data_IF_628275237313
#
_entry.id   IF_628275237313
#
_cell.length_a   1.000
_cell.length_b   1.000
_cell.length_c   1.000
_cell.angle_alpha   90.00
_cell.angle_beta   90.00
_cell.angle_gamma   90.00
#
_symmetry.space_group_name_H-M   'P 1'
#
loop_
_entity.id
_entity.type
_entity.pdbx_description
1 polymer ?
#
# COMPACT_ATOMS: atom_id res chain seq x y z
N UNK A 1 -12.53 8.28 4.58
CA UNK A 1 -12.19 7.16 4.38
C UNK A 1 -12.07 6.16 5.08
N UNK A 2 -10.90 6.34 5.56
CA UNK A 2 -10.19 5.35 6.70
C UNK A 2 -10.76 4.83 7.54
N UNK A 3 -11.49 6.20 8.31
CA UNK A 3 -12.38 6.14 9.39
C UNK A 3 -13.45 5.17 9.45
N UNK A 4 -13.96 4.99 8.42
CA UNK A 4 -15.50 4.40 7.95
C UNK A 4 -14.87 2.90 8.03
N UNK A 5 -13.59 2.47 7.55
CA UNK A 5 -13.35 1.21 7.08
C UNK A 5 -13.21 0.73 8.60
N UNK A 6 -12.40 1.46 9.12
CA UNK A 6 -11.97 0.82 10.54
C UNK A 6 -13.18 0.56 11.27
N UNK A 7 -14.48 1.76 11.51
CA UNK A 7 -14.83 1.41 11.97
C UNK A 7 -16.40 0.20 11.70
N UNK A 8 -16.77 0.00 10.39
CA UNK A 8 -16.85 -1.18 9.49
C UNK A 8 -16.33 -2.43 9.66
N UNK A 9 -14.88 -2.46 9.71
CA UNK A 9 -14.27 -4.00 10.50
C UNK A 9 -14.60 -3.96 11.88
N UNK A 10 -14.61 -3.22 12.81
CA UNK A 10 -15.42 -3.34 14.25
C UNK A 10 -16.82 -3.48 14.55
N UNK A 11 -17.79 -2.96 13.57
CA UNK A 11 -19.04 -3.48 13.57
C UNK A 11 -19.97 -4.39 13.34
N UNK A 12 -19.30 -4.65 11.87
CA UNK A 12 -20.10 -5.16 10.95
C UNK A 12 -20.01 -7.13 11.33
N UNK A 13 -18.87 -7.33 11.63
CA UNK A 13 -18.31 -8.87 12.01
C UNK A 13 -19.30 -9.15 12.80
N UNK A 14 -20.33 -10.27 13.00
CA UNK A 14 -20.98 -10.66 13.76
C UNK A 14 -20.37 -12.33 13.69
N UNK A 15 -21.13 -13.20 14.87
CA UNK A 15 -20.69 -14.63 15.05
C UNK A 15 -21.67 -15.31 13.87
N UNK A 16 -21.22 -16.04 12.87
CA UNK A 16 -21.40 -16.85 12.10
C UNK A 16 -21.61 -16.04 10.40
N UNK A 17 -20.90 -14.28 10.24
CA UNK A 17 -21.19 -13.74 8.93
C UNK A 17 -18.98 -13.18 8.73
N UNK A 18 -19.67 -14.23 7.78
CA UNK A 18 -18.09 -13.20 7.23
C UNK A 18 -18.15 -11.64 6.30
N UNK A 19 -17.52 -10.82 7.39
CA UNK A 19 -16.93 -9.52 6.42
C UNK A 19 -16.06 -8.91 6.15
N UNK A 20 -15.56 -8.32 5.02
CA UNK A 20 -14.22 -8.04 5.13
C UNK A 20 -13.85 -6.58 3.68
N UNK A 21 -13.23 -6.00 4.01
CA UNK A 21 -12.79 -5.39 2.93
C UNK A 21 -11.82 -5.03 1.97
N UNK A 22 -11.81 -5.62 1.38
CA UNK A 22 -10.86 -5.66 0.47
C UNK A 22 -9.56 -4.04 0.57
N UNK A 23 -10.32 -3.42 -0.40
CA UNK A 23 -9.30 -1.90 -0.51
C UNK A 23 -10.96 -0.85 -0.27
N UNK A 24 -10.84 0.12 -0.29
CA UNK A 24 -11.64 1.57 0.29
C UNK A 24 -10.69 2.91 0.34
N UNK A 25 -10.40 2.78 -0.71
CA UNK A 25 -9.69 3.76 -1.12
C UNK A 25 -9.90 4.78 -2.67
N UNK A 26 -9.44 6.31 -2.85
CA UNK A 26 -9.63 6.41 -4.22
C UNK A 26 -8.69 6.59 -5.31
N UNK A 27 -7.47 5.86 -4.61
CA UNK A 27 -5.90 6.08 -5.38
C UNK A 27 -5.95 4.22 -5.83
N UNK A 28 -6.51 3.32 -4.61
CA UNK A 28 -5.87 2.33 -4.94
C UNK A 28 -7.18 1.34 -4.80
N UNK A 29 -6.86 0.00 -5.46
CA UNK A 29 -8.00 -0.90 -5.78
C UNK A 29 -7.42 -2.23 -6.05
N UNK A 30 -7.86 -3.28 -4.90
CA UNK A 30 -7.02 -4.48 -4.43
C UNK A 30 -8.31 -5.56 -4.81
N UNK A 31 -7.87 -6.43 -5.77
CA UNK A 31 -8.56 -7.49 -6.22
C UNK A 31 -7.36 -8.57 -5.56
N UNK A 32 -8.43 -9.50 -4.69
CA UNK A 32 -7.84 -10.62 -4.47
C UNK A 32 -8.84 -11.61 -4.22
N UNK A 33 -8.51 -13.26 -4.18
CA UNK A 33 -9.60 -14.03 -3.91
C UNK A 33 -8.28 -15.32 -4.00
N UNK A 34 -8.81 -16.20 -3.50
CA UNK A 34 -8.73 -17.63 -3.45
C UNK A 34 -8.77 -18.41 -4.74
N UNK A 35 -7.51 -17.74 -5.46
CA UNK A 35 -7.15 -17.99 -7.07
C UNK A 35 -5.88 -17.95 -7.50
N UNK A 36 -5.46 -19.30 -7.90
CA UNK A 36 -4.26 -19.34 -8.66
C UNK A 36 -3.87 -18.06 -9.66
N UNK A 37 -2.49 -17.22 -9.77
CA UNK A 37 -2.15 -16.14 -10.82
C UNK A 37 -2.51 -16.56 -11.99
N UNK A 38 -2.81 -17.65 -12.58
CA UNK A 38 -3.60 -17.74 -14.08
C UNK A 38 -5.03 -17.79 -14.00
N UNK A 39 -5.86 -17.94 -13.11
CA UNK A 39 -6.87 -18.08 -12.79
C UNK A 39 -7.83 -16.58 -12.12
N UNK A 40 -6.80 -15.69 -11.62
CA UNK A 40 -6.98 -13.90 -11.52
C UNK A 40 -7.58 -13.13 -12.87
N UNK A 41 -6.92 -13.38 -14.17
CA UNK A 41 -7.68 -12.88 -14.91
C UNK A 41 -8.41 -13.49 -15.39
N UNK A 42 -9.21 -14.70 -15.23
CA UNK A 42 -10.27 -15.49 -16.10
C UNK A 42 -11.43 -14.73 -15.09
N UNK A 43 -10.96 -14.96 -13.72
CA UNK A 43 -12.06 -14.39 -12.76
C UNK A 43 -12.56 -13.05 -12.70
N UNK A 44 -12.01 -12.34 -12.40
CA UNK A 44 -11.62 -11.04 -12.43
C UNK A 44 -11.81 -10.47 -13.91
N UNK A 45 -13.06 -10.51 -14.66
CA UNK A 45 -13.32 -9.97 -15.81
C UNK A 45 -12.88 -8.41 -16.14
N UNK A 46 -12.75 -7.45 -15.09
CA UNK A 46 -12.92 -6.56 -15.07
C UNK A 46 -10.92 -6.22 -15.00
N UNK A 47 -10.01 -6.97 -14.61
CA UNK A 47 -8.78 -7.27 -15.23
C UNK A 47 -8.57 -7.18 -16.79
N UNK A 48 -9.23 -7.92 -17.22
CA UNK A 48 -9.36 -8.54 -18.57
C UNK A 48 -9.93 -7.10 -19.49
N UNK A 49 -10.54 -6.24 -19.16
CA UNK A 49 -10.76 -4.83 -19.75
C UNK A 49 -9.58 -4.54 -20.27
N UNK A 50 -9.02 -4.66 -21.61
CA UNK A 50 -7.87 -4.42 -22.15
C UNK A 50 -7.83 -2.55 -22.15
N UNK A 51 -7.19 -1.81 -22.31
CA UNK A 51 -6.55 -0.68 -22.62
C UNK A 51 -6.87 0.06 -23.99
N UNK A 52 -7.24 -0.84 -24.85
CA UNK A 52 -7.97 -0.70 -25.88
C UNK A 52 -9.44 0.18 -25.37
N UNK A 53 -10.59 -0.73 -24.93
CA UNK A 53 -11.40 -0.86 -24.83
C UNK A 53 -11.65 0.72 -23.83
N UNK A 54 -10.87 0.84 -22.90
CA UNK A 54 -11.46 2.07 -21.77
C UNK A 54 -10.75 3.38 -22.34
N UNK A 55 -9.68 3.12 -23.16
CA UNK A 55 -9.22 4.17 -24.56
C UNK A 55 -10.71 4.70 -25.38
N UNK A 56 -11.25 3.47 -25.83
CA UNK A 56 -12.20 3.65 -26.86
C UNK A 56 -13.88 4.18 -26.41
N UNK A 57 -13.55 3.99 -24.88
CA UNK A 57 -14.83 4.74 -24.29
C UNK A 57 -14.47 6.12 -23.93
N UNK A 58 -13.82 6.16 -23.47
CA UNK A 58 -13.06 7.96 -23.40
C UNK A 58 -12.66 8.38 -24.63
N UNK A 59 -12.55 8.04 -25.35
CA UNK A 59 -12.58 8.52 -27.31
C UNK A 59 -14.03 8.93 -27.08
N UNK A 60 -14.91 8.05 -27.09
CA UNK A 60 -16.25 8.46 -27.48
C UNK A 60 -16.49 9.58 -26.36
N UNK A 61 -16.24 9.87 -24.93
CA UNK A 61 -16.82 10.78 -24.17
C UNK A 61 -16.26 12.14 -24.37
N UNK A 62 -14.96 11.80 -24.89
CA UNK A 62 -14.08 13.24 -25.44
C UNK A 62 -14.37 13.05 -27.01
N UNK A 63 -15.28 13.71 -27.70
CA UNK A 63 -15.54 13.58 -29.10
C UNK A 63 -14.24 14.36 -29.79
N UNK A 64 -13.52 13.54 -30.78
CA UNK A 64 -12.44 13.82 -31.55
C UNK A 64 -11.59 14.53 -31.75
N UNK A 65 -10.49 14.53 -30.55
CA UNK A 65 -9.08 14.72 -30.33
C UNK A 65 -8.21 14.21 -31.08
N UNK A 66 -7.50 14.79 -32.58
CA UNK A 66 -6.68 14.08 -33.34
C UNK A 66 -5.23 13.54 -32.34
N UNK A 67 -4.86 12.01 -32.77
CA UNK A 67 -4.00 11.64 -32.18
C UNK A 67 -2.57 12.20 -32.72
N UNK A 68 -1.50 12.60 -31.97
CA UNK A 68 -0.75 13.96 -31.81
C UNK A 68 1.01 12.78 -31.98
N UNK A 69 0.90 11.70 -31.88
CA UNK A 69 1.79 10.32 -31.87
C UNK A 69 1.76 9.17 -32.54
N UNK A 70 2.02 8.80 -33.72
CA UNK A 70 2.38 7.29 -34.15
C UNK A 70 3.75 6.91 -33.07
N UNK A 71 3.36 5.77 -32.53
CA UNK A 71 5.06 5.43 -31.83
C UNK A 71 6.04 4.35 -33.14
N UNK A 72 6.61 4.76 -33.40
CA UNK A 72 7.72 4.32 -34.16
C UNK A 72 8.41 2.97 -33.25
N UNK A 73 8.57 2.06 -33.74
CA UNK A 73 9.23 0.54 -33.25
C UNK A 73 10.77 0.84 -33.27
N UNK A 74 11.14 2.26 -32.87
CA UNK A 74 12.21 2.35 -32.36
C UNK A 74 12.68 3.63 -32.28
N UNK A 75 12.63 4.13 -30.63
CA UNK A 75 13.39 5.35 -29.83
C UNK A 75 13.28 6.17 -30.04
N UNK A 76 12.99 7.10 -31.28
CA UNK A 76 13.34 8.48 -31.35
C UNK A 76 11.28 8.90 -31.70
N UNK A 77 11.25 9.99 -31.16
CA UNK A 77 10.01 10.61 -31.04
C UNK A 77 10.27 12.29 -31.99
N UNK A 78 10.08 12.03 -33.03
CA UNK A 78 10.11 13.09 -34.23
C UNK A 78 9.02 14.16 -33.44
N UNK A 79 9.42 15.88 -33.53
CA UNK A 79 8.61 16.35 -33.03
C UNK A 79 8.72 17.51 -34.06
N UNK A 80 7.48 17.19 -34.76
CA UNK A 80 6.88 18.77 -35.51
C UNK A 80 6.58 19.62 -35.06
N UNK A 81 7.55 20.93 -34.87
CA UNK A 81 7.00 22.02 -34.44
C UNK A 81 5.93 22.68 -34.85
N UNK A 82 5.06 22.74 -34.20
CA UNK A 82 4.05 23.74 -34.42
C UNK A 82 4.40 25.11 -34.16
N UNK A 83 4.58 26.62 -34.83
CA UNK A 83 4.83 27.92 -34.30
C UNK A 83 3.82 28.86 -33.28
N UNK A 84 4.36 28.14 -32.11
CA UNK A 84 3.96 29.41 -31.10
C UNK A 84 4.65 28.97 -30.05
N UNK A 85 5.03 30.84 -29.38
CA UNK A 85 6.04 30.88 -28.51
C UNK A 85 6.52 29.52 -27.22
N UNK A 86 8.09 29.83 -27.02
CA UNK A 86 8.66 29.30 -26.21
C UNK A 86 7.81 29.39 -24.54
N UNK A 87 6.74 28.92 -24.35
CA UNK A 87 6.33 28.59 -22.54
C UNK A 87 6.98 27.44 -22.76
N UNK A 88 7.27 27.45 -20.93
CA UNK A 88 7.67 26.52 -20.29
C UNK A 88 6.80 25.00 -20.52
N UNK A 89 7.52 23.87 -21.46
CA UNK A 89 6.91 22.27 -21.92
C UNK A 89 6.64 21.70 -20.65
N UNK A 90 5.93 21.64 -19.64
CA UNK A 90 6.05 21.15 -18.76
C UNK A 90 6.46 19.58 -18.54
N UNK A 91 7.20 18.97 -18.50
CA UNK A 91 7.14 17.52 -18.30
C UNK A 91 6.01 16.78 -17.74
N UNK A 92 4.82 16.90 -18.11
CA UNK A 92 3.51 16.52 -17.84
C UNK A 92 2.69 16.03 -18.95
N UNK A 93 3.32 16.73 -20.43
CA UNK A 93 2.89 16.18 -21.75
C UNK A 93 3.31 14.72 -22.38
N UNK A 94 4.63 14.26 -21.42
CA UNK A 94 4.59 13.13 -21.99
C UNK A 94 4.12 12.12 -21.61
N UNK A 95 3.51 11.62 -20.40
CA UNK A 95 2.48 11.05 -19.63
C UNK A 95 0.68 11.30 -19.36
N UNK A 96 0.56 11.59 -20.88
CA UNK A 96 -0.67 11.43 -21.33
C UNK A 96 -1.43 9.89 -21.16
N UNK A 97 -0.90 9.00 -20.39
CA UNK A 97 -1.74 7.47 -20.57
C UNK A 97 -2.02 7.27 -19.30
N UNK A 98 -2.62 6.12 -19.02
CA UNK A 98 -3.05 5.43 -17.49
C UNK A 98 -1.50 5.20 -16.66
N UNK A 99 -2.04 6.07 -15.64
CA UNK A 99 -0.75 6.24 -14.72
C UNK A 99 -1.13 4.83 -13.69
N UNK A 100 -2.06 4.05 -13.84
CA UNK A 100 -2.19 2.83 -12.77
C UNK A 100 -0.83 1.92 -12.47
N UNK A 101 -0.31 1.51 -11.64
CA UNK A 101 0.47 0.86 -11.63
C UNK A 101 -0.15 -0.48 -10.81
N UNK A 102 0.37 -1.49 -11.59
CA UNK A 102 -0.02 -2.82 -11.04
C UNK A 102 0.76 -3.33 -9.95
N UNK A 103 -0.02 -4.19 -9.07
CA UNK A 103 1.15 -5.10 -7.91
C UNK A 103 0.91 -5.79 -7.56
N UNK A 104 1.33 -7.48 -7.54
CA UNK A 104 0.89 -8.27 -7.54
C UNK A 104 2.15 -8.88 -6.33
N UNK A 105 1.09 -9.99 -5.59
CA UNK A 105 1.68 -10.42 -4.17
C UNK A 105 1.17 -12.03 -4.06
N UNK A 106 2.03 -12.87 -4.22
CA UNK A 106 1.64 -14.45 -3.65
C UNK A 106 1.41 -14.64 -2.34
N UNK A 107 0.85 -15.05 -1.94
CA UNK A 107 1.07 -15.91 -0.21
C UNK A 107 1.19 -17.36 -0.91
N UNK A 108 1.99 -17.62 -0.15
CA UNK A 108 1.72 -19.57 -0.01
C UNK A 108 1.71 -19.40 2.06
N UNK A 109 0.49 -19.55 2.05
CA UNK A 109 -0.33 -19.82 3.66
C UNK A 109 -0.29 -21.32 4.04
N UNK A 110 0.87 -21.87 4.49
CA UNK A 110 0.68 -23.21 5.06
C UNK A 110 -0.54 -23.48 6.06
N UNK A 111 -1.24 -24.22 5.62
CA UNK A 111 -2.40 -25.11 6.30
C UNK A 111 -3.38 -24.44 6.36
N UNK A 112 -3.91 -23.64 6.68
CA UNK A 112 -5.02 -22.64 7.17
C UNK A 112 -5.48 -22.51 5.36
N UNK A 113 -5.89 -23.52 4.52
CA UNK A 113 -6.85 -23.00 3.31
C UNK A 113 -8.68 -22.65 3.05
N UNK A 114 -8.89 -22.11 3.93
CA UNK A 114 -10.16 -21.62 4.06
C UNK A 114 -10.69 -20.00 4.91
N UNK A 115 -9.66 -19.37 4.71
CA UNK A 115 -10.06 -18.25 5.67
C UNK A 115 -9.69 -17.22 4.50
N UNK A 116 -9.96 -16.49 3.45
CA UNK A 116 -10.07 -14.93 2.56
C UNK A 116 -10.28 -14.08 3.85
N UNK A 117 -10.45 -13.85 4.98
CA UNK A 117 -10.59 -13.12 6.24
C UNK A 117 -9.40 -12.38 6.24
N UNK A 118 -8.29 -13.74 6.42
CA UNK A 118 -6.91 -13.60 6.73
C UNK A 118 -5.96 -12.48 5.91
N UNK A 119 -6.32 -12.59 4.77
CA UNK A 119 -5.77 -11.49 3.53
C UNK A 119 -6.14 -9.87 3.56
N UNK A 120 -5.99 -9.55 4.61
CA UNK A 120 -6.17 -7.99 4.91
C UNK A 120 -5.15 -7.15 4.63
N UNK A 121 -4.53 -7.59 3.74
CA UNK A 121 -3.36 -6.47 3.22
C UNK A 121 -4.09 -5.51 2.11
N UNK A 122 -3.55 -4.18 2.97
CA UNK A 122 -4.26 -3.22 1.63
C UNK A 122 -3.11 -2.20 1.23
N UNK A 123 -2.20 -1.47 2.05
CA UNK A 123 -1.03 -1.06 1.30
C UNK A 123 -0.04 -1.81 1.44
N UNK A 124 0.23 -2.89 1.74
CA UNK A 124 1.57 -3.83 1.71
C UNK A 124 1.34 -5.23 0.89
N UNK A 125 2.49 -5.26 0.17
CA UNK A 125 2.34 -7.15 0.11
C UNK A 125 3.66 -7.44 1.42
N UNK A 126 3.69 -8.61 1.55
CA UNK A 126 4.57 -9.14 2.04
C UNK A 126 5.13 -10.69 1.67
N UNK A 127 6.02 -11.11 1.93
CA UNK A 127 6.64 -12.57 1.75
C UNK A 127 7.56 -12.62 2.48
N UNK A 128 7.65 -13.12 3.38
CA UNK A 128 8.34 -13.57 4.38
C UNK A 128 7.10 -14.06 6.01
N UNK A 129 7.99 -14.05 6.88
CA UNK A 129 7.52 -14.32 8.10
C UNK A 129 7.48 -13.73 9.46
N UNK A 130 6.62 -12.69 10.09
CA UNK A 130 7.22 -12.13 11.38
C UNK A 130 7.29 -12.78 12.38
N UNK A 131 8.55 -13.02 12.97
CA UNK A 131 9.03 -13.77 13.98
C UNK A 131 8.50 -13.54 15.15
N UNK A 132 8.35 -11.95 15.59
CA UNK A 132 8.43 -10.93 16.69
C UNK A 132 6.76 -10.77 16.51
N UNK A 133 6.28 -10.96 15.79
CA UNK A 133 4.59 -10.54 16.05
C UNK A 133 3.71 -10.58 17.41
N UNK A 134 3.85 -11.94 18.39
CA UNK A 134 3.39 -11.55 19.23
C UNK A 134 3.89 -10.33 20.16
N UNK A 135 5.12 -9.94 20.48
CA UNK A 135 5.62 -9.15 21.41
C UNK A 135 5.23 -7.51 20.56
N UNK A 136 5.41 -7.34 19.72
CA UNK A 136 4.90 -5.86 18.44
C UNK A 136 3.05 -5.96 18.83
N UNK A 137 2.25 -6.99 18.64
CA UNK A 137 1.21 -6.83 19.19
C UNK A 137 0.37 -6.38 20.19
N UNK A 138 1.15 -7.11 21.19
CA UNK A 138 1.00 -6.37 22.83
C UNK A 138 2.02 -5.28 22.82
N UNK A 139 2.87 -4.89 22.55
CA UNK A 139 2.94 -3.74 22.48
C UNK A 139 2.27 -2.27 21.75
N UNK A 140 1.69 -2.65 20.85
CA UNK A 140 0.92 -1.86 20.63
C UNK A 140 -0.78 -1.99 21.03
N UNK A 141 -1.35 -3.12 21.75
CA UNK A 141 -2.25 -2.82 22.52
C UNK A 141 -1.67 -2.02 23.76
N UNK A 142 -0.65 -2.26 24.47
CA UNK A 142 -0.14 -1.50 25.55
C UNK A 142 0.15 0.09 24.91
N UNK A 143 0.32 0.50 23.76
CA UNK A 143 0.35 1.57 23.44
C UNK A 143 -1.08 2.49 23.41
N UNK A 144 -2.39 1.94 22.90
CA UNK A 144 -3.62 1.86 22.98
C UNK A 144 -4.34 2.65 23.93
N UNK A 145 -3.45 2.71 25.35
CA UNK A 145 -3.94 3.34 26.36
C UNK A 145 -3.17 4.97 26.52
N UNK A 146 -2.14 5.25 26.37
CA UNK A 146 -1.37 6.56 26.32
C UNK A 146 -1.23 7.00 24.83
N UNK A 147 -1.67 6.53 23.71
CA UNK A 147 -1.54 7.48 22.87
C UNK A 147 -3.11 8.69 22.66
N UNK A 148 -2.24 9.44 22.13
CA UNK A 148 -2.85 10.94 21.86
C UNK A 148 -2.77 11.07 20.30
N UNK A 149 -3.79 12.31 19.81
CA UNK A 149 -3.79 12.40 18.91
C UNK A 149 -4.66 13.67 18.38
N UNK A 150 -4.11 15.30 18.24
CA UNK A 150 -4.44 16.47 18.04
C UNK A 150 -5.80 16.43 16.82
N UNK A 151 -5.59 15.56 16.00
CA UNK A 151 -6.47 15.06 14.56
C UNK A 151 -7.81 14.51 15.31
N UNK A 152 -7.48 13.22 15.80
CA UNK A 152 -8.47 12.35 16.06
C UNK A 152 -9.13 12.51 17.16
N UNK A 153 -8.42 13.08 18.37
CA UNK A 153 -9.20 13.62 19.93
C UNK A 153 -9.41 12.44 20.33
N UNK A 154 -10.57 12.82 20.95
CA UNK A 154 -11.41 11.37 21.46
C UNK A 154 -12.26 10.48 20.52
N UNK A 155 -12.21 10.59 19.45
CA UNK A 155 -12.47 9.22 18.29
C UNK A 155 -11.13 8.84 18.11
N UNK A 156 -9.98 8.95 18.21
CA UNK A 156 -9.03 7.87 18.35
C UNK A 156 -9.39 6.51 19.34
N UNK A 157 -10.35 6.53 20.34
CA UNK A 157 -10.44 5.40 21.00
C UNK A 157 -11.45 4.80 20.01
N UNK A 158 -11.92 5.30 18.61
CA UNK A 158 -12.83 4.39 18.04
C UNK A 158 -11.88 3.20 16.98
N UNK A 159 -11.03 4.13 16.83
CA UNK A 159 -9.91 3.07 16.19
C UNK A 159 -9.07 1.71 16.89
N UNK A 160 -9.48 1.41 18.20
CA UNK A 160 -9.23 0.00 18.97
C UNK A 160 -9.99 -0.68 18.38
N UNK A 161 -9.21 -2.49 18.58
CA UNK A 161 -7.85 -2.16 19.03
C UNK A 161 -7.42 -2.16 17.50
N UNK A 162 -6.27 -1.67 16.96
CA UNK A 162 -5.63 -1.01 16.31
C UNK A 162 -4.55 -2.28 15.30
N UNK A 163 -4.42 -3.45 15.54
CA UNK A 163 -4.40 -5.03 14.92
C UNK A 163 -5.93 -5.23 15.73
N UNK A 164 -6.66 -5.78 14.63
CA UNK A 164 -7.60 -6.62 14.54
C UNK A 164 -7.33 -7.72 15.00
N UNK A 165 -8.35 -8.46 15.83
CA UNK A 165 -8.10 -9.80 16.37
C UNK A 165 -8.06 -11.26 14.73
N UNK A 166 -7.29 -12.23 14.98
CA UNK A 166 -7.38 -12.83 13.71
C UNK A 166 -7.15 -12.94 12.36
N UNK A 167 -5.86 -11.76 12.42
CA UNK A 167 -5.18 -11.68 11.24
C UNK A 167 -4.00 -12.04 11.35
N UNK A 168 -3.53 -12.57 9.96
CA UNK A 168 -2.14 -13.12 10.01
C UNK A 168 -1.13 -12.18 10.17
N UNK A 169 0.14 -12.33 10.31
CA UNK A 169 1.09 -11.54 10.50
C UNK A 169 1.33 -10.39 9.60
N UNK A 170 0.83 -10.74 8.15
CA UNK A 170 1.10 -9.64 7.05
C UNK A 170 0.02 -8.61 7.74
N UNK A 171 -1.32 -9.52 7.70
CA UNK A 171 -2.59 -8.37 8.08
C UNK A 171 -1.87 -7.26 9.55
N UNK A 172 -1.50 -7.66 10.04
CA UNK A 172 -1.23 -7.29 11.85
C UNK A 172 -0.13 -6.03 11.00
N UNK A 173 1.29 -6.55 10.48
CA UNK A 173 1.67 -4.98 9.49
C UNK A 173 1.01 -4.16 8.92
N UNK A 174 -0.06 -4.61 8.36
CA UNK A 174 -0.55 -3.31 7.14
C UNK A 174 -1.46 -3.00 8.55
N UNK A 175 -1.87 -3.17 9.08
CA UNK A 175 -2.84 -2.63 10.25
C UNK A 175 -1.87 -1.11 10.98
N UNK A 176 -0.83 -1.89 11.50
CA UNK A 176 -0.30 -0.82 11.84
C UNK A 176 0.32 0.05 11.09
N UNK A 177 1.45 -0.61 10.24
CA UNK A 177 1.28 0.48 8.92
C UNK A 177 0.55 2.02 8.77
N UNK A 178 -0.50 1.28 8.35
CA UNK A 178 -1.87 2.32 8.28
C UNK A 178 -2.34 3.11 8.88
N UNK A 179 -2.01 2.48 10.17
CA UNK A 179 -2.31 3.63 11.60
C UNK A 179 -1.49 4.62 11.77
N UNK A 180 0.06 4.39 11.50
CA UNK A 180 0.74 5.31 11.25
C UNK A 180 0.82 6.33 10.36
N UNK A 181 0.76 6.20 8.97
CA UNK A 181 0.24 6.96 8.26
C UNK A 181 -0.60 7.66 8.17
N UNK A 182 -1.97 7.04 8.52
CA UNK A 182 -2.93 8.01 8.77
C UNK A 182 -3.51 8.41 9.85
N UNK A 183 -2.87 8.14 11.50
CA UNK A 183 -2.87 8.93 12.54
C UNK A 183 -2.08 9.20 13.01
N UNK A 184 -1.19 9.00 13.05
CA UNK A 184 0.05 9.61 13.12
C UNK A 184 0.60 10.66 12.03
N UNK A 185 0.13 10.45 10.98
CA UNK A 185 0.18 11.41 9.96
C UNK A 185 1.87 11.41 9.24
N UNK A 186 2.38 10.32 9.34
CA UNK A 186 3.94 10.17 8.93
C UNK A 186 3.50 9.61 7.75
N UNK A 187 5.18 10.16 6.85
CA UNK A 187 4.99 9.60 5.83
C UNK A 187 5.06 8.06 5.21
N UNK A 188 4.75 7.91 4.44
CA UNK A 188 4.67 5.84 3.64
C UNK A 188 6.21 5.19 4.60
N UNK A 189 6.87 6.15 3.13
CA UNK A 189 8.65 5.48 3.50
C UNK A 189 8.95 6.03 5.02
N UNK A 190 8.58 6.75 5.81
CA UNK A 190 9.17 6.80 7.06
C UNK A 190 8.45 6.52 7.91
N UNK A 191 7.42 5.63 7.85
CA UNK A 191 6.23 4.48 9.14
C UNK A 191 7.12 3.16 8.20
N UNK A 192 7.38 2.86 7.11
CA UNK A 192 8.25 1.75 6.71
C UNK A 192 9.21 1.45 7.36
N UNK A 193 10.53 2.44 7.40
CA UNK A 193 11.94 2.81 8.01
C UNK A 193 11.68 2.56 9.22
N UNK A 194 10.38 3.03 10.50
CA UNK A 194 10.35 2.40 11.38
C UNK A 194 9.87 1.69 11.63
N UNK A 195 8.96 0.77 11.07
CA UNK A 195 8.62 -0.89 11.26
C UNK A 195 9.57 -1.76 11.22
N UNK A 196 10.47 -1.41 9.77
CA UNK A 196 11.37 -2.59 9.66
C UNK A 196 12.81 -1.15 9.15
N UNK A 197 13.41 -1.42 10.49
CA UNK A 197 14.77 -0.50 10.07
C UNK A 197 15.66 -1.29 9.65
N UNK A 198 16.69 -0.98 8.63
CA UNK A 198 17.84 -1.51 8.15
C UNK A 198 18.56 -2.07 9.32
N UNK A 199 19.84 -2.40 9.55
CA UNK A 199 20.73 -2.74 9.98
C UNK A 199 22.02 -2.16 10.16
N UNK A 200 21.71 -0.74 11.29
CA UNK A 200 22.26 0.45 11.08
C UNK A 200 23.23 0.26 12.40
N UNK A 201 23.38 -0.23 13.33
CA UNK A 201 23.86 0.05 14.62
C UNK A 201 25.60 -0.28 14.12
N UNK A 202 25.93 -1.02 13.31
CA UNK A 202 27.27 -1.57 12.62
C UNK A 202 28.03 -0.86 11.85
N UNK A 203 27.25 -0.41 10.61
CA UNK A 203 27.32 -0.05 9.26
C UNK A 203 28.43 1.21 9.63
N UNK A 204 29.56 1.39 8.47
CA UNK A 204 30.42 2.01 9.04
C UNK A 204 30.48 3.07 7.98
N UNK A 205 29.93 2.77 7.07
CA UNK A 205 29.12 3.63 5.29
C UNK A 205 28.06 4.77 5.68
N UNK A 206 26.94 4.20 6.76
CA UNK A 206 25.63 5.08 6.92
C UNK A 206 25.93 6.45 7.11
N UNK A 207 25.49 7.21 6.19
CA UNK A 207 25.80 8.87 6.62
C UNK A 207 24.54 9.20 7.90
N UNK A 208 25.41 10.31 8.81
CA UNK A 208 25.13 9.89 10.09
C UNK A 208 23.81 10.73 10.34
N UNK A 209 22.96 11.45 9.04
CA UNK A 209 21.85 11.72 9.23
C UNK A 209 20.93 10.71 9.21
N UNK A 210 21.11 9.44 8.59
CA UNK A 210 19.86 8.28 8.99
C UNK A 210 20.47 7.36 9.71
N UNK A 211 21.73 7.44 10.45
CA UNK A 211 21.80 7.00 11.68
C UNK A 211 21.30 7.73 12.93
N UNK A 212 21.31 8.44 12.73
CA UNK A 212 20.37 9.33 13.99
C UNK A 212 18.95 9.44 13.75
N UNK A 213 18.05 9.47 12.64
CA UNK A 213 16.73 8.71 12.48
C UNK A 213 16.95 7.74 13.21
N UNK A 214 17.39 6.33 12.94
CA UNK A 214 17.03 5.09 12.98
C UNK A 214 17.30 4.87 14.74
N UNK A 215 18.40 5.89 14.93
CA UNK A 215 18.67 5.72 16.79
C UNK A 215 17.39 6.24 17.02
N UNK A 216 16.69 7.48 16.51
CA UNK A 216 15.89 7.90 17.52
C UNK A 216 14.37 7.28 16.99
N UNK A 217 14.42 6.50 15.94
CA UNK A 217 13.04 5.41 15.69
C UNK A 217 13.10 4.30 16.75
N UNK A 218 14.11 3.44 17.23
CA UNK A 218 14.35 2.53 17.46
C UNK A 218 14.24 3.13 19.30
N UNK A 219 13.80 4.42 19.75
CA UNK A 219 13.54 4.67 21.11
C UNK A 219 11.75 4.38 20.47
N UNK A 220 11.33 4.59 19.43
CA UNK A 220 9.94 4.83 19.29
C UNK A 220 9.05 4.11 19.21
N UNK A 221 9.52 2.93 18.25
CA UNK A 221 8.95 1.89 18.31
C UNK A 221 10.19 0.57 17.52
N UNK A 222 9.66 -0.59 18.07
CA UNK A 222 10.22 -2.04 18.43
C UNK A 222 10.41 -2.49 16.56
N UNK A 223 11.03 -2.63 16.47
CA UNK A 223 11.12 -3.69 14.90
C UNK A 223 10.12 -4.55 14.78
N UNK A 224 9.86 -4.80 13.72
CA UNK A 224 8.38 -5.74 13.25
C UNK A 224 9.91 -6.73 12.02
N UNK A 225 10.48 -7.64 13.05
CA UNK A 225 11.52 -8.31 12.46
C UNK A 225 11.48 -9.34 12.33
N UNK A 226 11.83 -10.82 11.23
CA UNK A 226 11.86 -11.70 10.59
C UNK A 226 12.16 -11.60 9.24
N UNK A 227 12.30 -12.61 8.36
CA UNK A 227 12.19 -12.91 7.17
C UNK A 227 11.51 -11.85 6.26
N UNK A 228 11.71 -10.70 5.24
CA UNK A 228 10.19 -9.76 5.03
C UNK A 228 11.11 -9.12 3.87
N UNK A 229 10.54 -9.04 2.70
CA UNK A 229 10.69 -8.37 1.67
C UNK A 229 8.55 -7.81 1.63
N UNK A 230 8.74 -6.91 1.91
CA UNK A 230 7.72 -5.89 1.85
C UNK A 230 7.73 -5.25 0.77
N UNK A 231 6.59 -4.93 -0.01
CA UNK A 231 6.62 -3.86 -1.10
C UNK A 231 5.00 -3.08 -0.40
N UNK A 232 4.85 -1.93 -1.16
CA UNK A 232 3.64 -0.99 -0.45
C UNK A 232 3.32 -0.26 -1.21
N UNK A 233 2.56 0.56 -1.22
CA UNK A 233 2.07 1.81 -1.68
C UNK A 233 1.01 2.44 -1.23
N UNK A 234 0.75 3.75 -1.31
CA UNK A 234 -0.30 4.59 -0.62
C UNK A 234 -0.68 5.09 -1.78
N UNK A 235 -0.77 4.70 -3.00
CA UNK A 235 -1.12 5.41 -4.31
C UNK A 235 0.12 7.06 -4.92
N UNK A 236 0.63 6.99 -3.88
CA UNK A 236 1.68 8.67 -3.88
C UNK A 236 3.49 7.84 -4.72
N UNK A 237 3.37 7.00 -3.63
CA UNK A 237 4.53 5.90 -3.34
C UNK A 237 4.40 4.70 -3.40
N UNK A 238 5.53 4.45 -4.16
CA UNK A 238 5.51 2.96 -4.58
C UNK A 238 6.86 2.65 -4.26
N UNK A 239 7.15 1.50 -2.91
CA UNK A 239 8.44 1.18 -2.63
C UNK A 239 8.68 -0.17 -2.40
N UNK A 240 10.03 -1.08 -1.90
CA UNK A 240 9.98 -2.32 -1.53
C UNK A 240 11.14 -2.16 -0.22
N UNK A 241 11.22 -2.93 0.64
CA UNK A 241 12.37 -3.01 1.29
C UNK A 241 12.59 -4.44 1.52
N UNK A 242 13.63 -4.57 1.99
CA UNK A 242 14.14 -6.10 3.23
C UNK A 242 14.20 -5.53 4.39
N UNK A 243 13.63 -6.97 5.17
CA UNK A 243 14.39 -7.20 6.61
C UNK A 243 15.88 -6.45 6.76
N UNK A 244 16.65 -6.69 7.84
CA UNK A 244 17.67 -6.76 8.40
C UNK A 244 18.46 -7.56 8.16
#
# INVERSE_FOLDING_TARGET
>A
VFLLRKQASHTIPKPGARFYICSLSIYTVVYKGQLTSDQLWTYFIDLKILMSDLRAEYAEKKGKSKPAVTNGTNGDATYEKGSGELGEVPFRRLWEGDKRLAFFSYNLETINMLLLPMLQTKVLAHNGEINTLRGNVNLMKAREGVMKSKKFGDRLKSLYPVVEPNLSDSGAVDCVLEFIVMVAGRTLPEAVMTMVPEAWQNDPVMPKEKRDFYKWSSCVMEPWDGPALLAFTDGRYIGAILDR
#
